data_IF_627896729495
#
_entry.id   IF_627896729495
#
_cell.length_a   1.000
_cell.length_b   1.000
_cell.length_c   1.000
_cell.angle_alpha   90.00
_cell.angle_beta   90.00
_cell.angle_gamma   90.00
#
_symmetry.space_group_name_H-M   'P 1'
#
loop_
_entity.id
_entity.type
_entity.pdbx_description
1 polymer ?
#
# COMPACT_ATOMS: atom_id res chain seq x y z
N UNK A 1 6.37 16.35 -1.14
CA UNK A 1 7.54 16.07 -0.52
C UNK A 1 7.05 16.59 0.91
N UNK A 2 7.68 15.76 1.72
CA UNK A 2 7.68 15.58 3.39
C UNK A 2 8.23 16.92 3.72
N UNK A 3 7.75 17.32 4.89
CA UNK A 3 8.32 18.63 5.76
C UNK A 3 9.30 18.02 6.85
N UNK A 4 10.52 18.55 6.90
CA UNK A 4 11.34 18.21 8.12
C UNK A 4 11.32 18.89 9.33
N UNK A 5 10.79 18.70 10.38
CA UNK A 5 10.39 19.45 11.79
C UNK A 5 11.16 18.56 12.80
N UNK A 6 11.76 18.86 13.68
CA UNK A 6 12.91 18.54 14.84
C UNK A 6 13.62 17.08 14.36
N UNK A 7 13.85 16.65 13.19
CA UNK A 7 13.89 15.33 13.18
C UNK A 7 12.92 14.21 12.47
N UNK A 8 12.16 15.07 12.49
CA UNK A 8 10.41 14.45 12.16
C UNK A 8 10.52 14.47 10.41
N UNK A 9 10.58 13.52 9.82
CA UNK A 9 9.90 14.05 8.08
C UNK A 9 8.38 14.17 8.24
N UNK A 10 7.82 15.07 7.88
CA UNK A 10 6.42 15.09 8.20
C UNK A 10 5.90 15.00 6.08
N UNK A 11 4.81 13.65 6.09
CA UNK A 11 4.64 13.89 5.11
C UNK A 11 2.91 14.16 4.85
N UNK A 12 2.21 14.11 3.59
CA UNK A 12 0.96 14.21 3.24
C UNK A 12 0.60 12.84 3.09
N UNK A 13 -0.84 12.70 3.46
CA UNK A 13 -1.68 11.36 3.19
C UNK A 13 -1.17 11.05 1.68
N UNK A 14 -1.37 11.95 0.40
CA UNK A 14 -1.03 11.82 -1.03
C UNK A 14 0.40 11.41 -1.16
N UNK A 15 1.05 12.03 -0.74
CA UNK A 15 2.58 11.76 -0.50
C UNK A 15 3.20 10.19 -0.16
N UNK A 16 2.04 9.92 0.49
CA UNK A 16 2.41 8.48 1.34
C UNK A 16 2.02 7.33 0.18
N UNK A 17 0.60 7.41 -0.14
CA UNK A 17 -0.24 7.31 -1.24
C UNK A 17 0.37 6.30 -2.46
N UNK A 18 1.49 7.98 -2.65
CA UNK A 18 2.11 7.78 -4.47
C UNK A 18 3.75 6.66 -3.77
N UNK A 19 3.94 6.96 -2.82
CA UNK A 19 5.11 6.08 -2.39
C UNK A 19 4.49 4.74 -2.13
N UNK A 20 3.64 4.33 -1.93
CA UNK A 20 2.65 2.47 -1.74
C UNK A 20 2.80 2.77 -3.39
N UNK A 21 2.11 3.58 -3.90
CA UNK A 21 1.97 3.33 -5.56
C UNK A 21 3.31 3.03 -6.05
N UNK A 22 4.11 3.43 -6.10
CA UNK A 22 5.55 3.74 -6.79
C UNK A 22 6.25 2.19 -6.64
N UNK A 23 5.97 1.74 -5.09
CA UNK A 23 6.24 0.27 -4.30
C UNK A 23 5.98 -0.93 -5.22
N UNK A 24 4.52 -0.54 -5.41
CA UNK A 24 3.52 -1.89 -6.27
C UNK A 24 4.08 -1.55 -7.64
N UNK A 25 4.34 -0.30 -7.84
CA UNK A 25 5.22 -0.09 -9.81
C UNK A 25 6.24 -0.96 -9.99
N UNK A 26 7.12 -0.69 -9.02
CA UNK A 26 8.41 -0.90 -8.83
C UNK A 26 8.65 -2.91 -8.85
N UNK A 27 7.53 -3.67 -7.86
CA UNK A 27 7.39 -4.90 -8.09
C UNK A 27 6.98 -5.51 -9.36
N UNK A 28 6.27 -4.29 -10.05
CA UNK A 28 5.46 -5.18 -11.29
C UNK A 28 6.74 -4.81 -12.03
N UNK A 29 7.17 -3.92 -12.50
CA UNK A 29 8.24 -3.88 -13.54
C UNK A 29 9.31 -5.23 -13.40
N UNK A 30 9.38 -5.20 -11.88
CA UNK A 30 10.76 -6.26 -11.89
C UNK A 30 10.14 -7.99 -11.84
N UNK A 31 9.14 -7.75 -12.43
CA UNK A 31 8.30 -8.91 -12.76
C UNK A 31 8.15 -9.14 -14.55
N UNK A 32 8.49 -8.11 -14.88
CA UNK A 32 8.26 -7.57 -16.46
C UNK A 32 7.17 -7.76 -16.88
N UNK A 33 6.13 -7.59 -16.24
CA UNK A 33 4.43 -7.24 -15.80
C UNK A 33 4.08 -5.83 -16.73
N UNK A 34 3.56 -5.51 -17.62
CA UNK A 34 3.33 -4.43 -18.36
C UNK A 34 1.68 -3.93 -17.52
N UNK A 35 1.48 -2.48 -17.43
CA UNK A 35 0.35 -2.27 -16.94
C UNK A 35 -0.70 -2.94 -17.38
N UNK A 36 -0.98 -3.23 -18.68
CA UNK A 36 -1.86 -3.87 -19.49
C UNK A 36 -2.24 -5.37 -18.74
N UNK A 37 -1.10 -6.09 -18.73
CA UNK A 37 -1.06 -7.50 -17.93
C UNK A 37 -1.48 -7.59 -16.64
N UNK A 38 -1.22 -6.48 -15.84
CA UNK A 38 -1.44 -6.28 -14.26
C UNK A 38 -2.57 -6.24 -14.56
N UNK A 39 -3.54 -5.38 -15.30
CA UNK A 39 -5.15 -5.40 -15.39
C UNK A 39 -5.77 -6.25 -15.31
N UNK A 40 -5.38 -7.31 -16.39
CA UNK A 40 -5.72 -8.79 -16.65
C UNK A 40 -5.39 -9.65 -15.95
N UNK A 41 -4.30 -9.64 -15.24
CA UNK A 41 -4.21 -10.35 -14.12
C UNK A 41 -5.04 -10.34 -12.79
N UNK A 42 -5.42 -9.23 -12.70
CA UNK A 42 -6.10 -8.45 -11.43
C UNK A 42 -7.39 -8.59 -11.14
N UNK A 43 -8.06 -8.43 -12.31
CA UNK A 43 -9.18 -8.09 -12.96
C UNK A 43 -9.58 -6.24 -12.35
N UNK A 44 -8.54 -5.47 -12.18
CA UNK A 44 -8.57 -3.88 -12.13
C UNK A 44 -8.54 -3.37 -13.52
N UNK A 45 -9.22 -2.58 -14.10
CA UNK A 45 -9.12 -2.01 -14.97
C UNK A 45 -7.79 -1.19 -15.12
N UNK A 46 -7.71 -0.87 -16.60
CA UNK A 46 -6.58 -0.63 -17.14
C UNK A 46 -6.47 0.64 -16.73
N UNK A 47 -7.48 1.58 -16.68
CA UNK A 47 -7.16 3.05 -16.35
C UNK A 47 -7.03 3.27 -15.45
N UNK A 48 -7.24 2.10 -14.35
CA UNK A 48 -7.42 2.55 -12.80
C UNK A 48 -6.01 2.01 -12.54
N UNK A 49 -5.38 1.04 -13.23
CA UNK A 49 -3.82 0.88 -12.92
C UNK A 49 -2.86 1.86 -12.83
N UNK A 50 -3.38 2.40 -14.05
CA UNK A 50 -2.35 3.61 -14.79
C UNK A 50 -2.45 4.91 -13.87
N UNK A 51 -3.98 5.21 -13.44
CA UNK A 51 -4.16 6.07 -12.28
C UNK A 51 -3.29 5.86 -11.05
N UNK A 52 -3.59 4.48 -10.49
CA UNK A 52 -3.04 4.32 -9.25
C UNK A 52 -1.49 4.58 -9.14
N UNK A 53 -0.93 4.43 -10.34
CA UNK A 53 0.26 4.25 -10.27
C UNK A 53 1.35 5.82 -10.21
N UNK A 54 -0.36 6.37 -11.15
CA UNK A 54 0.53 8.11 -11.51
C UNK A 54 0.26 9.00 -10.09
N UNK A 55 -0.90 8.24 -9.17
CA UNK A 55 -1.32 9.42 -8.50
C UNK A 55 -1.74 8.68 -6.88
N UNK A 56 -1.39 7.75 -7.01
CA UNK A 56 -1.55 6.63 -5.92
C UNK A 56 -3.10 6.43 -5.29
N UNK A 57 -4.07 6.71 -6.11
CA UNK A 57 -5.34 6.63 -6.20
C UNK A 57 -6.18 5.60 -6.22
N UNK A 58 -6.43 4.36 -5.33
CA UNK A 58 -7.66 3.76 -5.65
C UNK A 58 -8.33 2.70 -5.04
N UNK A 59 -9.33 2.19 -5.04
CA UNK A 59 -9.48 1.34 -3.71
C UNK A 59 -8.96 0.58 -3.06
N UNK A 60 -9.57 0.20 -1.36
CA UNK A 60 -8.54 -1.05 -1.46
C UNK A 60 -8.85 -2.11 -1.84
N UNK A 61 -10.38 -3.01 -2.36
CA UNK A 61 -10.82 -3.66 -3.35
C UNK A 61 -9.34 -3.98 -4.47
N UNK A 62 -9.58 -2.98 -4.85
CA UNK A 62 -8.40 -3.09 -6.43
C UNK A 62 -7.28 -3.00 -5.92
N UNK A 63 -6.29 -2.48 -4.77
CA UNK A 63 -5.41 -2.56 -4.49
C UNK A 63 -5.66 -4.06 -3.66
N UNK A 64 -5.89 -4.67 -3.20
CA UNK A 64 -5.81 -5.98 -2.76
C UNK A 64 -5.94 -6.87 -4.07
N UNK A 65 -6.70 -6.89 -5.21
CA UNK A 65 -6.43 -7.13 -6.44
C UNK A 65 -5.30 -7.56 -6.86
N UNK A 66 -4.89 -6.33 -6.87
CA UNK A 66 -3.47 -6.40 -7.93
C UNK A 66 -2.21 -6.72 -6.57
N UNK A 67 -2.45 -7.13 -5.52
CA UNK A 67 -1.44 -7.69 -4.43
C UNK A 67 -1.49 -9.05 -4.76
N UNK A 68 -2.65 -9.56 -4.78
CA UNK A 68 -2.88 -11.11 -4.97
C UNK A 68 -2.28 -11.69 -6.36
N UNK A 69 -2.77 -10.38 -7.39
CA UNK A 69 -1.98 -10.78 -8.75
C UNK A 69 -0.91 -11.09 -8.61
N UNK A 70 0.22 -10.04 -7.94
CA UNK A 70 1.74 -9.99 -7.40
C UNK A 70 2.05 -11.06 -6.94
N UNK A 71 1.15 -11.68 -5.78
CA UNK A 71 1.89 -12.54 -5.48
C UNK A 71 2.41 -11.73 -3.71
N UNK A 72 1.73 -10.96 -3.08
CA UNK A 72 1.98 -9.77 -1.96
C UNK A 72 1.26 -9.61 -0.97
N UNK A 73 0.13 -10.33 -1.44
CA UNK A 73 -1.04 -9.99 -0.24
C UNK A 73 -0.96 -10.39 0.93
N UNK A 74 0.16 -11.04 1.39
CA UNK A 74 0.72 -11.10 2.59
C UNK A 74 0.97 -9.94 3.03
N UNK A 75 1.28 -8.97 2.78
CA UNK A 75 2.16 -7.57 3.10
C UNK A 75 0.48 -7.08 3.45
N UNK A 76 -0.31 -6.95 2.82
CA UNK A 76 -1.86 -6.53 3.35
C UNK A 76 -2.10 -7.12 4.54
N UNK A 77 -1.94 -8.54 4.59
CA UNK A 77 -2.72 -9.13 5.92
C UNK A 77 -2.26 -8.98 6.81
N UNK A 78 -0.88 -8.21 6.65
CA UNK A 78 0.09 -8.11 7.89
C UNK A 78 0.05 -6.68 8.23
N UNK A 79 -0.78 -5.55 7.04
CA UNK A 79 -0.67 -4.32 7.39
C UNK A 79 -1.97 -3.86 8.85
N UNK A 80 -0.95 -3.00 9.73
CA UNK A 80 -2.00 -3.29 11.06
C UNK A 80 -2.19 -4.00 11.56
N UNK A 81 -0.97 -4.94 11.58
CA UNK A 81 -1.57 -6.20 12.23
C UNK A 81 -0.84 -5.44 14.03
N UNK A 82 -0.25 -4.90 14.19
CA UNK A 82 0.22 -4.91 15.06
C UNK A 82 -0.16 -3.30 16.01
N UNK A 83 -0.42 -3.16 16.89
CA UNK A 83 -1.52 -2.38 17.58
C UNK A 83 -0.84 -1.69 18.62
N UNK A 84 0.06 -0.95 18.44
CA UNK A 84 0.78 0.02 19.53
C UNK A 84 0.14 0.38 20.62
N UNK A 85 0.16 0.02 21.71
CA UNK A 85 0.14 -0.19 23.42
C UNK A 85 -0.14 1.06 23.82
N UNK A 86 -0.74 1.99 24.32
CA UNK A 86 -0.32 3.23 24.62
C UNK A 86 -0.16 3.02 26.16
N UNK A 87 -0.73 2.27 27.38
CA UNK A 87 -0.23 2.10 28.54
C UNK A 87 -0.38 0.72 28.69
N UNK A 88 0.52 0.39 29.90
CA UNK A 88 0.29 -1.07 30.24
C UNK A 88 -0.91 -1.56 30.85
N UNK A 89 -2.22 -0.71 30.57
CA UNK A 89 -3.30 -1.30 31.56
C UNK A 89 -4.11 -1.83 30.00
N UNK A 90 -3.42 -1.30 28.86
CA UNK A 90 -4.04 -1.25 27.47
C UNK A 90 -3.46 -3.18 27.31
N UNK A 91 -1.98 -3.00 27.50
CA UNK A 91 -1.54 -4.26 27.77
C UNK A 91 -2.15 -5.71 28.19
N UNK A 92 -2.38 -5.40 29.58
CA UNK A 92 -3.03 -6.12 30.68
C UNK A 92 -4.64 -6.30 29.86
N UNK A 93 -4.98 -5.69 29.74
CA UNK A 93 -6.61 -5.83 28.86
C UNK A 93 -6.51 -6.69 27.86
N UNK A 94 -5.52 -6.70 26.95
CA UNK A 94 -5.36 -7.40 25.68
C UNK A 94 -5.13 -8.83 25.98
N UNK A 95 -4.11 -9.05 27.00
CA UNK A 95 -3.96 -10.45 27.23
C UNK A 95 -4.69 -11.15 27.93
N UNK A 96 -5.51 -10.58 28.50
CA UNK A 96 -6.81 -10.71 28.93
C UNK A 96 -7.82 -12.04 28.16
#
# INVERSE_FOLDING_TARGET
MGKIMEGFIWETAKELDLKLAQRVRNIRKRRSISQEKMASMSGVSYGSVKRFESTGQISLLSLTKIAMALDIADELRNIFSQVPYRDIKEVINETR
#
